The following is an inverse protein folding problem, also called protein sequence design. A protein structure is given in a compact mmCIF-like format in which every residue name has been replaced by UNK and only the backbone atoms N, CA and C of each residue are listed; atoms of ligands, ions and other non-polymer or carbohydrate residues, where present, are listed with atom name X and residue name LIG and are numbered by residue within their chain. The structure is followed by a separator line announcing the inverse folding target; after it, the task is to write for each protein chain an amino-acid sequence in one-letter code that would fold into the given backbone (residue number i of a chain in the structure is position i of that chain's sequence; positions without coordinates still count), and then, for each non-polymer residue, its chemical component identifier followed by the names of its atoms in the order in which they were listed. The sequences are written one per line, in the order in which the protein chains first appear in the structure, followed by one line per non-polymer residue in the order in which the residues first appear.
data_IF_445896808823
#
_entry.id   IF_445896808823
#
_cell.length_a   1.000
_cell.length_b   1.000
_cell.length_c   1.000
_cell.angle_alpha   90.00
_cell.angle_beta   90.00
_cell.angle_gamma   90.00
#
_symmetry.space_group_name_H-M   'P 1'
#
loop_
_entity.id
_entity.type
_entity.pdbx_description
1 polymer ?
#
# COMPACT_ATOMS: atom_id res chain seq x y z
N UNK A 1 8.14 11.42 23.82
CA UNK A 1 8.35 10.37 23.39
C UNK A 1 8.78 9.24 22.76
N UNK A 2 9.02 10.01 21.42
CA UNK A 2 9.74 9.52 20.48
C UNK A 2 11.57 9.82 20.86
N UNK A 3 11.38 11.15 20.92
CA UNK A 3 12.84 11.82 21.02
C UNK A 3 13.57 10.85 22.07
N UNK A 4 12.85 10.99 23.27
CA UNK A 4 13.36 10.07 24.45
C UNK A 4 13.81 8.18 24.26
N UNK A 5 12.99 7.83 23.29
CA UNK A 5 13.06 6.30 22.65
C UNK A 5 14.40 6.77 21.84
N UNK A 6 14.53 7.36 21.07
CA UNK A 6 15.62 7.30 19.93
C UNK A 6 16.94 7.81 20.59
N UNK A 7 17.17 8.48 21.81
CA UNK A 7 18.00 8.47 22.56
C UNK A 7 18.55 7.66 23.59
N UNK A 8 17.17 6.79 24.11
CA UNK A 8 17.81 5.19 24.95
C UNK A 8 18.05 4.15 24.11
N UNK A 9 17.74 4.66 22.60
CA UNK A 9 17.82 3.12 21.67
C UNK A 9 19.29 2.98 20.41
N UNK A 10 19.48 4.37 20.74
CA UNK A 10 21.00 5.23 19.75
C UNK A 10 22.20 4.86 20.12
N UNK A 11 22.48 4.97 21.68
CA UNK A 11 23.93 4.05 22.37
C UNK A 11 24.82 5.33 22.05
N UNK A 12 24.41 6.74 21.48
CA UNK A 12 25.58 7.74 21.24
C UNK A 12 25.76 7.63 19.77
N UNK A 13 25.06 7.05 19.00
CA UNK A 13 25.42 6.46 17.70
C UNK A 13 25.04 7.46 16.83
N UNK A 14 25.02 7.83 15.65
CA UNK A 14 24.27 8.54 14.70
C UNK A 14 22.44 7.44 14.67
N UNK A 15 21.89 8.39 13.64
CA UNK A 15 20.71 7.78 13.51
C UNK A 15 20.44 8.07 11.83
N UNK A 16 19.73 7.41 11.31
CA UNK A 16 19.50 7.04 9.78
C UNK A 16 17.69 7.22 9.82
N UNK A 17 16.93 8.35 9.28
CA UNK A 17 15.52 8.21 9.11
C UNK A 17 15.46 7.77 7.28
N UNK A 18 15.30 6.34 7.50
CA UNK A 18 15.08 5.86 6.02
C UNK A 18 13.57 5.07 5.83
N UNK A 19 13.09 5.50 4.73
CA UNK A 19 11.59 5.30 3.82
C UNK A 19 11.77 5.75 2.69
N UNK A 20 10.40 5.01 2.38
CA UNK A 20 9.64 5.61 1.22
C UNK A 20 9.05 7.05 1.06
N UNK A 21 8.82 7.59 -0.45
CA UNK A 21 7.91 8.96 -0.40
C UNK A 21 6.97 8.35 0.19
N UNK A 22 6.68 9.55 0.96
CA UNK A 22 4.97 9.18 2.03
C UNK A 22 5.23 8.48 2.64
N UNK A 23 5.95 7.87 3.24
CA UNK A 23 5.96 7.12 4.37
C UNK A 23 5.98 7.66 5.90
N UNK A 24 5.93 9.21 6.00
CA UNK A 24 5.44 9.99 6.98
C UNK A 24 7.20 10.28 8.03
N UNK A 25 8.15 10.17 7.44
CA UNK A 25 9.76 10.61 7.30
C UNK A 25 9.40 12.55 7.79
N UNK A 26 8.99 13.01 7.10
CA UNK A 26 8.60 14.46 7.56
C UNK A 26 8.14 14.75 8.60
N UNK A 27 7.35 14.00 8.78
CA UNK A 27 6.21 14.00 9.82
C UNK A 27 6.48 13.52 11.32
N UNK A 28 7.47 12.79 10.89
CA UNK A 28 8.34 11.88 11.87
C UNK A 28 8.85 13.05 12.79
N UNK A 29 9.94 13.39 11.66
CA UNK A 29 11.23 14.20 11.95
C UNK A 29 10.31 15.66 12.31
N UNK A 30 9.39 16.96 12.02
CA UNK A 30 8.93 18.02 12.67
C UNK A 30 8.45 17.60 14.03
N UNK A 31 7.68 16.02 14.36
CA UNK A 31 7.34 15.43 15.67
C UNK A 31 8.68 15.46 16.71
N UNK A 32 9.80 15.42 15.90
CA UNK A 32 10.72 15.26 16.62
C UNK A 32 11.49 16.23 17.05
N UNK A 33 11.72 17.44 16.45
CA UNK A 33 11.78 18.64 16.25
C UNK A 33 11.13 19.59 17.50
N UNK A 34 10.04 19.71 17.29
CA UNK A 34 9.16 19.69 18.18
C UNK A 34 9.78 20.33 19.50
N UNK A 35 10.23 18.49 20.06
CA UNK A 35 10.61 18.40 21.26
C UNK A 35 12.05 18.20 21.49
N UNK A 36 12.54 18.48 20.03
CA UNK A 36 14.36 18.71 20.45
C UNK A 36 15.27 20.08 21.10
N UNK A 37 15.85 20.00 21.30
CA UNK A 37 17.06 21.02 22.01
C UNK A 37 18.33 20.34 21.15
N UNK A 38 18.86 21.41 21.02
CA UNK A 38 20.31 21.21 20.35
C UNK A 38 21.07 21.66 21.38
N UNK A 39 21.76 20.80 22.22
CA UNK A 39 22.90 21.32 23.02
C UNK A 39 24.14 21.07 22.33
N UNK A 40 24.69 20.91 21.38
CA UNK A 40 25.39 21.02 20.68
C UNK A 40 25.38 22.53 19.80
N UNK A 41 26.73 23.27 19.61
CA UNK A 41 27.43 23.92 18.68
C UNK A 41 27.05 24.21 17.64
N UNK A 42 27.04 23.17 16.77
CA UNK A 42 27.06 22.58 15.70
C UNK A 42 25.04 23.21 15.07
N UNK A 43 25.02 23.66 14.19
CA UNK A 43 23.43 23.80 13.44
C UNK A 43 22.85 22.80 12.87
N UNK A 44 21.72 22.75 12.79
CA UNK A 44 20.55 22.09 11.82
C UNK A 44 21.29 22.67 10.48
N UNK A 45 21.52 21.50 9.66
CA UNK A 45 21.95 22.07 7.84
C UNK A 45 21.57 20.89 7.17
N UNK A 46 21.29 21.21 5.73
CA UNK A 46 21.11 20.31 4.66
C UNK A 46 22.73 20.36 3.78
N UNK A 47 23.35 18.98 3.54
CA UNK A 47 24.35 18.85 3.07
C UNK A 47 24.12 17.35 2.49
N UNK A 48 25.34 17.09 1.54
CA UNK A 48 26.15 15.93 0.80
C UNK A 48 26.35 15.27 1.86
N UNK A 49 25.57 13.30 2.08
CA UNK A 49 26.31 12.65 2.64
C UNK A 49 27.57 12.00 2.19
N UNK A 50 28.70 12.63 3.09
CA UNK A 50 29.81 12.08 2.72
C UNK A 50 30.72 12.83 1.51
N UNK A 51 31.03 11.48 0.65
CA UNK A 51 31.75 11.99 -0.67
C UNK A 51 30.15 11.40 -1.91
N UNK A 52 28.85 11.50 -1.57
CA UNK A 52 28.23 11.33 -2.36
C UNK A 52 26.88 12.38 -2.70
N UNK A 53 26.41 12.03 -3.62
CA UNK A 53 25.30 12.61 -4.26
C UNK A 53 23.67 13.22 -3.09
N UNK A 54 24.09 12.45 -2.11
CA UNK A 54 22.78 11.90 -1.14
C UNK A 54 22.29 13.36 -0.56
N UNK A 55 22.05 14.52 -1.01
CA UNK A 55 21.40 15.44 0.05
C UNK A 55 20.59 15.29 1.12
N UNK A 56 20.77 15.67 2.20
CA UNK A 56 20.66 14.82 3.33
C UNK A 56 20.31 16.09 4.45
N UNK A 57 19.41 16.30 5.09
CA UNK A 57 19.28 17.07 6.75
C UNK A 57 19.86 16.73 7.44
N UNK A 58 21.27 17.34 8.36
CA UNK A 58 21.75 16.85 9.26
C UNK A 58 21.18 17.15 10.59
N UNK A 59 21.03 16.94 11.58
CA UNK A 59 20.00 17.24 12.73
C UNK A 59 21.67 16.69 14.05
N UNK A 60 22.37 18.08 14.75
CA UNK A 60 23.02 17.58 15.94
C UNK A 60 22.32 16.48 16.88
N UNK A 61 22.69 15.73 17.89
CA UNK A 61 22.03 15.22 18.09
C UNK A 61 22.99 15.56 19.64
N UNK A 62 24.38 15.29 19.42
CA UNK A 62 25.34 16.12 20.90
C UNK A 62 26.20 16.37 19.96
N UNK A 63 27.72 16.33 20.93
CA UNK A 63 28.70 16.98 19.86
C UNK A 63 29.67 16.18 18.94
N UNK A 64 29.20 14.67 18.68
CA UNK A 64 29.84 13.69 17.61
C UNK A 64 28.78 12.82 17.45
N UNK A 65 27.51 13.05 17.55
CA UNK A 65 26.19 12.10 16.59
C UNK A 65 25.41 12.99 16.09
N UNK A 66 24.98 12.69 15.11
CA UNK A 66 23.69 12.83 13.72
C UNK A 66 22.78 12.13 13.84
N UNK A 67 21.65 13.08 13.45
CA UNK A 67 20.35 12.45 12.94
C UNK A 67 20.41 12.51 11.46
N UNK A 68 20.30 12.26 10.41
CA UNK A 68 19.79 12.03 9.19
C UNK A 68 18.58 12.13 8.69
N UNK A 69 17.93 12.91 8.03
CA UNK A 69 17.03 12.79 7.20
C UNK A 69 17.13 12.32 6.07
N UNK A 70 17.24 11.49 5.13
CA UNK A 70 17.21 11.18 4.02
C UNK A 70 16.29 10.85 3.09
N UNK A 71 16.62 11.40 1.62
CA UNK A 71 15.91 11.65 0.57
C UNK A 71 14.46 9.97 0.72
N UNK A 72 13.08 10.45 0.12
CA UNK A 72 12.66 9.17 0.27
C UNK A 72 12.95 8.14 -0.56
N UNK A 73 13.09 6.87 -0.94
CA UNK A 73 13.30 6.34 -1.80
C UNK A 73 11.86 5.93 -2.58
N UNK A 74 11.61 6.09 -3.78
CA UNK A 74 10.74 5.98 -4.73
C UNK A 74 9.77 4.75 -5.09
N UNK A 75 8.70 4.15 -4.17
CA UNK A 75 8.10 2.98 -5.05
C UNK A 75 7.22 3.06 -6.49
N UNK A 76 7.74 2.36 -7.19
CA UNK A 76 7.35 2.49 -8.37
C UNK A 76 6.43 1.34 -8.85
N UNK A 77 6.53 0.51 -7.87
CA UNK A 77 5.46 -0.69 -8.12
C UNK A 77 4.46 -0.90 -7.66
N UNK A 78 3.84 0.57 -7.08
CA UNK A 78 2.76 1.34 -6.13
C UNK A 78 1.47 1.98 -7.18
N UNK A 79 -0.12 1.15 -6.73
CA UNK A 79 -0.92 2.22 -7.13
C UNK A 79 -0.87 3.76 -7.37
N UNK A 80 -0.50 3.99 -6.18
CA UNK A 80 -0.01 5.53 -5.44
C UNK A 80 0.73 6.23 -6.80
N UNK A 81 1.55 5.22 -7.29
CA UNK A 81 2.67 6.15 -8.39
C UNK A 81 1.85 6.38 -9.68
N UNK A 82 0.51 5.59 -10.12
CA UNK A 82 0.42 5.45 -11.44
C UNK A 82 -0.51 6.39 -11.32
N UNK A 83 -1.90 6.79 -10.13
CA UNK A 83 -2.91 7.80 -9.98
C UNK A 83 -2.62 8.78 -9.98
N UNK A 84 -3.87 9.68 -11.05
CA UNK A 84 -4.12 10.98 -10.56
C UNK A 84 -4.20 11.56 -8.73
N UNK A 85 -3.67 13.12 -8.81
CA UNK A 85 -4.44 12.96 -7.18
C UNK A 85 -5.72 12.96 -6.86
N UNK A 86 -6.78 12.89 -7.93
CA UNK A 86 -7.86 12.95 -8.16
C UNK A 86 -8.53 11.71 -8.08
N UNK A 87 -8.00 10.52 -8.82
CA UNK A 87 -8.17 9.14 -8.04
C UNK A 87 -7.61 8.88 -7.29
N UNK A 88 -6.41 9.27 -6.45
CA UNK A 88 -5.74 9.06 -5.07
C UNK A 88 -6.84 9.37 -3.95
N UNK A 89 -7.34 10.26 -4.40
CA UNK A 89 -8.61 11.05 -2.95
C UNK A 89 -9.65 9.53 -3.14
N UNK A 90 -9.50 8.46 -3.52
CA UNK A 90 -10.97 8.00 -3.51
C UNK A 90 -9.98 6.28 -3.10
N UNK A 91 -8.54 6.25 -3.33
CA UNK A 91 -7.74 5.02 -2.75
C UNK A 91 -7.61 5.34 -1.73
N UNK A 92 -6.72 6.50 -1.30
CA UNK A 92 -5.96 6.82 -0.22
C UNK A 92 -7.30 6.79 1.46
N UNK A 93 -6.83 6.25 2.03
CA UNK A 93 -7.51 6.29 3.56
C UNK A 93 -7.51 7.76 4.22
N UNK A 94 -8.20 8.82 4.23
CA UNK A 94 -8.21 10.07 5.25
C UNK A 94 -8.62 9.80 6.45
N UNK A 95 -9.55 8.39 6.38
CA UNK A 95 -10.04 8.47 7.82
C UNK A 95 -10.19 6.66 8.20
N UNK A 96 -10.49 6.84 9.62
CA UNK A 96 -10.11 4.73 10.05
C UNK A 96 -10.87 4.05 9.25
N UNK A 97 -10.19 2.97 8.55
CA UNK A 97 -10.82 2.03 7.82
C UNK A 97 -11.80 1.10 8.60
N UNK A 98 -12.95 0.84 7.96
CA UNK A 98 -13.92 -0.29 8.30
C UNK A 98 -13.72 -1.07 7.66
N UNK A 99 -13.76 -2.45 8.44
CA UNK A 99 -13.31 -3.56 7.88
C UNK A 99 -14.39 -4.07 7.27
N UNK A 100 -15.04 -4.22 5.70
CA UNK A 100 -15.66 -4.65 5.18
C UNK A 100 -15.91 -6.51 4.93
N UNK A 101 -16.67 -7.18 4.86
CA UNK A 101 -16.58 -8.54 5.02
C UNK A 101 -17.60 -9.12 3.75
N UNK A 102 -17.66 -9.82 2.74
CA UNK A 102 -17.70 -10.55 1.82
C UNK A 102 -17.81 -12.19 1.73
N UNK A 103 -18.50 -12.88 1.06
CA UNK A 103 -18.69 -14.22 0.71
C UNK A 103 -18.11 -14.35 -0.78
N UNK A 104 -16.82 -14.58 -1.13
CA UNK A 104 -16.63 -14.94 -2.56
C UNK A 104 -16.53 -16.66 -2.65
N UNK A 105 -17.78 -16.37 -4.36
CA UNK A 105 -17.34 -18.15 -4.69
C UNK A 105 -16.85 -18.06 -5.91
N UNK A 106 -16.90 -19.20 -6.21
CA UNK A 106 -16.22 -19.57 -8.16
C UNK A 106 -16.68 -18.88 -8.98
N UNK A 107 -17.96 -18.29 -8.87
CA UNK A 107 -18.56 -17.87 -9.86
C UNK A 107 -18.82 -16.39 -9.61
N UNK A 108 -17.90 -15.65 -8.83
CA UNK A 108 -17.72 -14.28 -8.22
C UNK A 108 -16.64 -13.50 -8.87
N UNK A 109 -16.66 -12.42 -8.84
CA UNK A 109 -15.80 -11.20 -8.74
C UNK A 109 -15.85 -10.06 -7.78
N UNK A 110 -14.92 -9.54 -7.04
CA UNK A 110 -14.79 -8.34 -6.60
C UNK A 110 -14.18 -6.96 -7.20
N UNK A 111 -14.68 -6.29 -7.42
CA UNK A 111 -13.78 -5.24 -8.37
C UNK A 111 -13.61 -3.89 -7.25
N UNK A 112 -13.00 -3.26 -7.37
CA UNK A 112 -12.37 -2.38 -6.33
C UNK A 112 -12.01 -1.63 -7.44
N UNK A 113 -13.31 -0.21 -7.59
CA UNK A 113 -13.42 0.54 -8.42
C UNK A 113 -12.98 -0.04 -9.73
N UNK A 114 -12.56 0.32 -11.21
CA UNK A 114 -11.59 -0.56 -12.38
C UNK A 114 -10.48 -0.64 -11.94
N UNK A 115 -10.20 -0.91 -11.25
CA UNK A 115 -8.40 -0.65 -10.64
C UNK A 115 -7.96 -2.25 -10.22
N UNK A 116 -9.01 -3.15 -9.87
CA UNK A 116 -8.63 -4.42 -9.17
C UNK A 116 -9.80 -5.28 -9.37
N UNK A 117 -9.47 -6.50 -9.66
CA UNK A 117 -10.11 -7.37 -10.38
C UNK A 117 -9.50 -8.77 -9.81
N UNK A 118 -10.85 -9.20 -8.66
CA UNK A 118 -10.12 -10.55 -7.51
C UNK A 118 -10.88 -11.77 -8.12
N UNK A 119 -10.78 -12.38 -8.18
CA UNK A 119 -12.07 -13.67 -8.33
C UNK A 119 -11.36 -15.04 -7.69
N UNK A 120 -12.23 -15.76 -7.00
CA UNK A 120 -11.59 -17.21 -6.33
C UNK A 120 -11.88 -18.02 -7.51
N UNK A 121 -10.56 -18.73 -7.58
CA UNK A 121 -10.47 -19.90 -9.14
C UNK A 121 -10.70 -21.79 -8.37
N UNK A 122 -10.05 -21.50 -7.37
CA UNK A 122 -9.76 -22.68 -6.64
C UNK A 122 -10.41 -22.85 -5.11
N UNK A 123 -10.54 -24.19 -4.59
CA UNK A 123 -10.91 -24.25 -3.01
C UNK A 123 -12.48 -23.58 -2.57
N UNK A 124 -12.54 -23.81 -1.26
CA UNK A 124 -13.97 -23.59 -0.73
C UNK A 124 -14.60 -22.06 -1.06
N UNK A 125 -15.64 -21.42 -0.98
CA UNK A 125 -16.43 -20.76 -0.73
C UNK A 125 -15.57 -19.63 0.34
N UNK A 126 -15.24 -18.44 0.32
CA UNK A 126 -13.97 -18.29 1.31
C UNK A 126 -14.43 -16.86 1.59
N UNK A 127 -14.87 -16.66 2.96
CA UNK A 127 -14.80 -14.93 3.29
C UNK A 127 -13.56 -14.59 3.29
N UNK A 128 -13.59 -12.90 2.20
CA UNK A 128 -12.66 -11.92 2.74
C UNK A 128 -13.23 -11.05 3.38
N UNK A 129 -12.37 -10.54 4.20
CA UNK A 129 -12.49 -9.16 4.77
C UNK A 129 -11.60 -8.24 4.15
N UNK A 130 -12.43 -7.12 3.91
CA UNK A 130 -11.39 -5.88 2.61
C UNK A 130 -11.16 -4.69 3.41
N UNK A 131 -10.29 -4.47 3.53
CA UNK A 131 -8.97 -3.54 4.73
C UNK A 131 -8.52 -1.97 3.52
N UNK A 132 -9.61 -1.27 3.23
CA UNK A 132 -9.67 -0.81 2.04
C UNK A 132 -9.78 0.86 2.16
N UNK A 133 -9.85 1.84 1.75
CA UNK A 133 -10.35 3.48 2.11
C UNK A 133 -11.86 3.11 1.80
N UNK A 134 -12.82 3.91 3.08
CA UNK A 134 -14.09 3.62 3.31
C UNK A 134 -14.64 4.32 1.59
N UNK A 135 -13.81 4.98 1.02
CA UNK A 135 -14.17 5.93 -0.21
C UNK A 135 -14.04 5.14 -1.41
N UNK A 136 -13.51 4.19 -1.74
CA UNK A 136 -13.22 2.78 -2.40
C UNK A 136 -14.54 2.17 -2.54
N UNK A 137 -15.20 2.07 -3.92
CA UNK A 137 -16.46 1.35 -4.21
C UNK A 137 -15.98 0.41 -4.26
N UNK A 138 -16.49 -0.85 -4.06
CA UNK A 138 -16.23 -2.33 -3.92
C UNK A 138 -17.53 -2.55 -4.77
N UNK A 139 -17.60 -3.62 -5.36
CA UNK A 139 -18.86 -4.25 -6.29
C UNK A 139 -18.30 -5.45 -6.15
N UNK A 140 -19.36 -6.56 -5.64
CA UNK A 140 -19.92 -7.75 -5.71
C UNK A 140 -20.43 -8.39 -7.50
N UNK A 141 -19.89 -9.17 -8.41
CA UNK A 141 -20.50 -9.51 -9.52
C UNK A 141 -20.25 -10.64 -9.53
N UNK A 142 -22.00 -11.49 -10.32
CA UNK A 142 -21.47 -13.19 -10.05
C UNK A 142 -21.20 -12.94 -11.67
N UNK A 143 -20.13 -13.95 -12.19
CA UNK A 143 -20.36 -14.37 -13.65
C UNK A 143 -21.36 -14.42 -14.10
N UNK A 144 -22.09 -14.45 -15.34
CA UNK A 144 -23.19 -14.76 -15.87
C UNK A 144 -22.94 -16.14 -17.19
N UNK A 145 -23.67 -17.26 -16.99
CA UNK A 145 -23.31 -18.19 -17.77
C UNK A 145 -22.91 -18.15 -19.74
N UNK A 146 -23.82 -16.67 -20.04
CA UNK A 146 -23.18 -16.96 -21.38
C UNK A 146 -22.58 -15.86 -21.54
N UNK A 147 -21.99 -14.91 -20.82
CA UNK A 147 -20.99 -13.39 -21.24
C UNK A 147 -19.99 -14.09 -21.95
N UNK A 148 -19.94 -13.30 -23.13
CA UNK A 148 -18.72 -13.63 -23.91
C UNK A 148 -17.91 -12.85 -23.92
N UNK A 149 -18.20 -11.68 -23.14
CA UNK A 149 -17.11 -9.94 -22.88
C UNK A 149 -16.98 -10.43 -21.59
N UNK A 150 -15.47 -10.34 -20.91
CA UNK A 150 -15.36 -10.16 -19.67
C UNK A 150 -16.26 -8.29 -18.75
N UNK A 151 -16.96 -9.14 -17.75
CA UNK A 151 -17.56 -7.21 -17.23
C UNK A 151 -16.78 -6.77 -16.96
N UNK A 152 -15.58 -7.07 -16.50
CA UNK A 152 -15.19 -6.10 -15.92
C UNK A 152 -14.07 -4.94 -16.90
N UNK A 153 -13.89 -5.33 -17.41
CA UNK A 153 -12.99 -4.74 -18.87
C UNK A 153 -13.95 -3.84 -19.63
N UNK A 154 -14.80 -4.45 -19.71
CA UNK A 154 -16.81 -3.72 -20.47
C UNK A 154 -17.06 -2.33 -19.75
N UNK A 155 -17.17 -2.72 -18.61
CA UNK A 155 -17.66 -1.89 -17.54
C UNK A 155 -16.44 -0.19 -17.21
N UNK A 156 -15.50 -0.66 -17.70
CA UNK A 156 -14.29 0.24 -17.16
C UNK A 156 -14.73 0.96 -18.59
N UNK A 157 -14.61 0.71 -19.74
CA UNK A 157 -14.72 1.40 -21.17
C UNK A 157 -16.19 2.01 -21.22
N UNK A 158 -17.23 1.38 -20.31
CA UNK A 158 -18.22 2.60 -20.14
C UNK A 158 -18.68 3.38 -19.09
N UNK A 159 -17.48 3.80 -18.68
CA UNK A 159 -17.24 4.47 -17.36
C UNK A 159 -17.79 4.42 -16.24
N UNK A 160 -18.75 2.70 -16.05
CA UNK A 160 -19.42 2.31 -14.82
C UNK A 160 -18.94 1.86 -13.68
N UNK A 161 -17.60 2.01 -13.57
CA UNK A 161 -16.38 1.59 -12.55
C UNK A 161 -15.60 2.97 -12.39
N UNK A 162 -15.50 3.22 -11.61
CA UNK A 162 -14.35 4.81 -10.81
C UNK A 162 -14.22 3.81 -9.45
N UNK A 163 -12.78 4.26 -8.98
CA UNK A 163 -12.10 4.83 -10.01
C UNK A 163 -11.34 4.21 -10.98
N UNK A 164 -10.66 4.30 -12.60
CA UNK A 164 -10.29 4.01 -13.33
C UNK A 164 -8.61 4.31 -13.65
N UNK A 165 -8.06 3.61 -14.28
CA UNK A 165 -6.87 4.72 -15.08
C UNK A 165 -6.95 5.79 -16.18
N UNK A 166 -6.28 6.75 -15.30
CA UNK A 166 -5.93 7.65 -16.56
C UNK A 166 -5.87 7.20 -18.33
N UNK A 167 -5.10 6.58 -18.68
CA UNK A 167 -5.16 5.75 -19.86
C UNK A 167 -5.64 4.31 -19.73
N UNK A 168 -6.75 3.97 -20.33
CA UNK A 168 -6.66 2.41 -20.45
C UNK A 168 -6.81 1.96 -21.74
N UNK A 169 -6.64 1.58 -22.01
CA UNK A 169 -6.25 0.07 -23.41
C UNK A 169 -6.45 -0.78 -23.74
N UNK A 170 -7.78 -1.09 -23.07
CA UNK A 170 -8.39 -2.47 -22.99
C UNK A 170 -7.67 -3.28 -21.71
N UNK A 171 -7.59 -4.73 -21.99
CA UNK A 171 -7.38 -5.64 -20.70
C UNK A 171 -5.50 -5.78 -20.95
N UNK A 172 -5.04 -5.31 -21.68
CA UNK A 172 -3.61 -5.19 -21.72
C UNK A 172 -3.05 -3.84 -20.62
N UNK A 173 -4.05 -3.12 -20.29
CA UNK A 173 -3.30 -2.36 -19.00
C UNK A 173 -3.31 -2.66 -18.19
N UNK A 174 -3.33 -4.10 -17.93
CA UNK A 174 -3.71 -5.59 -16.67
C UNK A 174 -2.66 -6.10 -16.79
N UNK A 175 -1.71 -6.34 -15.08
CA UNK A 175 -1.14 -7.91 -15.08
C UNK A 175 -1.77 -8.62 -14.52
N UNK A 176 -1.96 -10.05 -14.83
CA UNK A 176 -3.01 -10.93 -13.94
C UNK A 176 -2.21 -11.93 -13.19
N UNK A 177 -2.49 -12.31 -12.07
CA UNK A 177 -1.55 -13.30 -11.18
C UNK A 177 -2.72 -13.79 -10.55
N UNK A 178 -1.90 -15.29 -10.47
CA UNK A 178 -2.36 -16.88 -9.86
C UNK A 178 -1.97 -17.01 -8.73
N UNK A 179 -2.46 -16.62 -7.70
CA UNK A 179 -2.06 -17.06 -6.38
C UNK A 179 -2.54 -18.06 -5.89
N UNK A 180 -1.89 -18.88 -5.75
CA UNK A 180 -2.05 -20.57 -5.02
C UNK A 180 -1.68 -20.41 -3.40
N UNK A 181 -2.49 -20.04 -2.08
CA UNK A 181 -2.73 -20.51 -1.46
C UNK A 181 -3.11 -21.92 -0.44
N UNK A 182 -1.99 -22.32 -0.31
CA UNK A 182 -1.68 -23.89 0.02
C UNK A 182 -1.87 -24.01 1.66
N UNK A 183 -1.40 -23.05 2.59
CA UNK A 183 -1.19 -23.12 3.68
C UNK A 183 -2.24 -22.37 4.70
N UNK A 184 -2.84 -23.27 5.80
CA UNK A 184 -3.36 -22.79 6.81
C UNK A 184 -3.63 -21.44 7.26
N UNK A 185 -4.51 -21.20 7.93
CA UNK A 185 -4.61 -19.99 9.05
C UNK A 185 -4.78 -18.29 8.45
N UNK A 186 -4.96 -17.19 9.25
CA UNK A 186 -5.33 -15.90 8.69
C UNK A 186 -4.29 -15.60 7.43
N UNK A 187 -4.42 -14.88 6.26
CA UNK A 187 -3.81 -14.68 5.90
C UNK A 187 -3.86 -13.17 4.80
N UNK A 188 -3.59 -12.55 4.16
CA UNK A 188 -3.90 -11.13 3.52
C UNK A 188 -2.92 -11.23 1.96
N UNK A 189 -3.76 -10.64 1.08
CA UNK A 189 -3.33 -10.75 0.03
C UNK A 189 -3.21 -9.23 -0.07
N UNK A 190 -2.39 -8.54 -0.30
CA UNK A 190 -2.16 -6.88 -0.80
C UNK A 190 -2.20 -6.73 -2.13
N UNK A 191 -2.75 -5.09 -2.21
CA UNK A 191 -2.05 -4.53 -3.31
C UNK A 191 -1.32 -3.35 -3.06
N UNK A 192 -0.20 -3.12 -3.75
CA UNK A 192 0.87 -2.44 -3.31
C UNK A 192 0.12 -0.58 -3.37
N UNK A 193 0.48 -0.05 -2.34
CA UNK A 193 -0.87 1.61 -2.75
C UNK A 193 -2.54 1.42 -2.66
N UNK A 194 -3.00 0.29 -2.48
CA UNK A 194 -4.42 0.27 -2.18
C UNK A 194 -4.72 -0.15 -1.09
N UNK A 195 -4.58 -1.31 -0.13
CA UNK A 195 -5.34 -1.84 0.56
C UNK A 195 -4.97 -3.34 0.57
N UNK A 196 -5.52 -4.46 1.36
CA UNK A 196 -5.11 -5.55 1.21
C UNK A 196 -6.82 -6.22 1.47
N UNK A 197 -6.89 -7.87 0.91
CA UNK A 197 -8.63 -8.82 1.49
C UNK A 197 -7.36 -9.30 2.55
N UNK A 198 -8.04 -9.84 3.59
CA UNK A 198 -7.87 -10.79 4.78
C UNK A 198 -9.02 -12.51 4.31
N UNK A 199 -8.21 -13.04 4.69
CA UNK A 199 -9.18 -14.45 4.80
C UNK A 199 -8.82 -15.67 4.97
N UNK A 200 -9.23 -16.72 5.60
CA UNK A 200 -8.47 -18.16 6.05
C UNK A 200 -8.24 -18.49 5.22
N UNK A 201 -6.98 -19.28 4.90
CA UNK A 201 -6.08 -19.85 4.15
C UNK A 201 -6.65 -21.55 4.40
N UNK A 202 -7.03 -21.88 3.46
CA UNK A 202 -7.33 -23.25 3.10
C UNK A 202 -7.63 -23.83 1.53
N UNK A 203 -6.59 -23.86 1.09
CA UNK A 203 -5.59 -24.35 -0.02
C UNK A 203 -6.67 -23.43 -1.01
N UNK A 204 -6.93 -22.39 -1.26
CA UNK A 204 -7.59 -21.66 -2.11
C UNK A 204 -6.81 -21.15 -3.70
N UNK A 205 -7.14 -20.88 -4.56
CA UNK A 205 -6.52 -20.50 -5.67
C UNK A 205 -7.03 -18.61 -5.86
N UNK A 206 -6.66 -17.45 -6.07
CA UNK A 206 -7.43 -16.41 -6.32
C UNK A 206 -6.52 -15.64 -7.47
N UNK A 207 -7.16 -15.85 -8.39
CA UNK A 207 -7.29 -14.70 -9.46
C UNK A 207 -7.25 -13.32 -9.30
N UNK A 208 -6.03 -12.49 -9.34
CA UNK A 208 -6.15 -10.72 -9.70
C UNK A 208 -5.61 -10.33 -10.37
N UNK A 209 -6.43 -9.03 -11.34
CA UNK A 209 -6.16 -8.32 -12.25
C UNK A 209 -5.44 -7.19 -11.58
N UNK A 210 -4.63 -6.24 -11.44
CA UNK A 210 -3.85 -5.01 -10.79
C UNK A 210 -3.35 -4.58 -12.37
N UNK A 211 -3.50 -3.15 -12.48
CA UNK A 211 -2.84 -2.37 -13.38
C UNK A 211 -1.54 -2.94 -13.62
N UNK A 212 -1.07 -2.46 -15.01
CA UNK A 212 0.49 -3.08 -15.12
C UNK A 212 1.88 -2.16 -14.20
N UNK A 213 2.63 -3.33 -13.84
CA UNK A 213 4.22 -2.83 -12.93
C UNK A 213 2.97 -2.70 -11.33
N UNK A 214 2.05 -2.65 -10.98
CA UNK A 214 1.75 -2.97 -9.71
C UNK A 214 1.95 -4.32 -9.13
N UNK A 215 2.68 -3.91 -7.91
CA UNK A 215 2.71 -5.42 -6.92
C UNK A 215 2.05 -5.92 -6.25
N UNK A 216 1.71 -7.11 -5.95
CA UNK A 216 0.76 -7.69 -5.01
C UNK A 216 1.94 -8.66 -4.15
N UNK A 217 1.40 -8.26 -3.06
CA UNK A 217 2.09 -9.09 -1.64
C UNK A 217 1.53 -10.37 -0.79
N UNK A 218 1.98 -11.18 -0.35
CA UNK A 218 1.29 -11.84 0.66
C UNK A 218 1.62 -12.04 2.12
N UNK A 219 0.93 -12.55 2.78
CA UNK A 219 1.70 -12.06 4.01
C UNK A 219 0.53 -13.18 5.34
N UNK A 220 0.93 -13.94 6.46
CA UNK A 220 0.54 -13.97 7.63
C UNK A 220 -0.06 -12.67 7.79
N UNK A 221 -1.63 -12.88 8.16
CA UNK A 221 -1.88 -11.57 9.05
C UNK A 221 -1.76 -11.01 10.12
N UNK A 222 -1.14 -10.18 9.82
CA UNK A 222 -0.43 -9.46 11.10
C UNK A 222 -2.03 -8.60 11.99
N UNK A 223 -3.30 -8.35 11.85
CA UNK A 223 -4.14 -7.98 12.65
C UNK A 223 -5.05 -9.05 13.36
N UNK A 224 -4.38 -9.62 13.90
CA UNK A 224 -4.75 -10.76 14.76
C UNK A 224 -5.65 -9.63 16.06
N UNK A 225 -6.93 -10.32 15.91
CA UNK A 225 -7.98 -9.25 17.44
C UNK A 225 -7.62 -8.51 17.86
#
# INVERSE_FOLDING_TARGET
KIASLIEKRRKKHDVYIIGSVGAGKTLLLSSFLRSFKNKSLHPIQSKEYGKTNIKVMQIPLDSTSYMYDTPGISINNSLLSILSFDQIKNVYPDSKIKVRRTLLSKNESLFLGGLVKIELLGGEKTLVYLSFSPKLKIDKKAKKKNEKTDYFFAAIEKGVLEPTLNVYNGPSSFDCFDLEIKEEGLRDIGVEGLGFITFEGKNQTFRIYVPKGVALYQTRTKLVK
#
